data_IF_655962610411
#
_entry.id   IF_655962610411
#
_cell.length_a   1.000
_cell.length_b   1.000
_cell.length_c   1.000
_cell.angle_alpha   90.00
_cell.angle_beta   90.00
_cell.angle_gamma   90.00
#
_symmetry.space_group_name_H-M   'P 1'
#
loop_
_entity.id
_entity.type
_entity.pdbx_description
1 polymer ?
#
# COMPACT_ATOMS: atom_id res chain seq x y z
N UNK A 1 -31.72 32.69 -32.20
CA UNK A 1 -31.54 31.70 -31.12
C UNK A 1 -30.17 32.19 -30.44
N UNK A 2 -30.21 32.16 -28.98
CA UNK A 2 -29.23 33.13 -28.54
C UNK A 2 -27.92 32.10 -27.79
N UNK A 3 -26.83 32.60 -27.70
CA UNK A 3 -26.05 31.88 -27.26
C UNK A 3 -25.78 31.03 -25.52
N UNK A 4 -25.99 32.28 -25.16
CA UNK A 4 -26.54 31.86 -23.38
C UNK A 4 -26.98 30.78 -23.32
N UNK A 5 -28.10 30.02 -24.03
CA UNK A 5 -28.83 29.07 -23.27
C UNK A 5 -28.09 28.12 -23.73
N UNK A 6 -27.04 27.80 -24.14
CA UNK A 6 -26.66 26.59 -24.73
C UNK A 6 -25.59 26.25 -23.58
N UNK A 7 -24.81 27.56 -22.91
CA UNK A 7 -23.89 27.49 -22.13
C UNK A 7 -24.64 26.58 -20.60
N UNK A 8 -25.94 27.23 -20.11
CA UNK A 8 -26.28 26.64 -18.78
C UNK A 8 -26.92 25.39 -19.10
N UNK A 9 -27.02 24.63 -20.58
CA UNK A 9 -27.52 23.46 -19.98
C UNK A 9 -26.30 22.36 -20.16
N UNK A 10 -24.61 22.68 -20.87
CA UNK A 10 -23.62 21.87 -20.56
C UNK A 10 -23.46 21.57 -19.23
N UNK A 11 -23.04 23.11 -18.54
CA UNK A 11 -23.13 23.26 -17.00
C UNK A 11 -23.86 22.51 -16.22
N UNK A 12 -25.24 22.29 -16.68
CA UNK A 12 -25.76 21.37 -16.10
C UNK A 12 -25.84 19.88 -16.29
N UNK A 13 -25.59 19.33 -17.49
CA UNK A 13 -24.65 18.16 -17.25
C UNK A 13 -23.49 17.72 -16.72
N UNK A 14 -22.73 18.40 -17.45
CA UNK A 14 -21.31 18.08 -16.29
C UNK A 14 -21.56 18.25 -14.87
N UNK A 15 -22.49 19.11 -14.08
CA UNK A 15 -22.84 19.10 -12.49
C UNK A 15 -23.89 17.65 -12.28
N UNK A 16 -24.22 17.34 -13.40
CA UNK A 16 -24.83 15.85 -13.04
C UNK A 16 -24.16 14.48 -12.98
N UNK A 17 -23.22 14.59 -13.75
CA UNK A 17 -22.31 14.05 -14.35
C UNK A 17 -21.12 13.31 -12.81
N UNK A 18 -21.02 14.90 -12.31
CA UNK A 18 -20.14 14.93 -11.47
C UNK A 18 -20.62 14.27 -9.76
N UNK A 19 -21.99 14.58 -10.02
CA UNK A 19 -22.48 14.41 -8.89
C UNK A 19 -23.05 12.93 -8.73
N UNK A 20 -23.11 12.24 -10.02
CA UNK A 20 -23.53 10.69 -10.53
C UNK A 20 -22.07 9.91 -10.20
N UNK A 21 -20.94 10.32 -10.03
CA UNK A 21 -19.79 10.03 -10.14
C UNK A 21 -19.39 10.06 -8.59
N UNK A 22 -19.51 11.27 -7.84
CA UNK A 22 -19.48 11.36 -6.41
C UNK A 22 -20.06 10.89 -5.21
N UNK A 23 -21.69 10.51 -5.93
CA UNK A 23 -22.52 9.27 -5.11
C UNK A 23 -21.93 7.65 -5.69
N UNK A 24 -21.41 7.33 -6.41
CA UNK A 24 -20.75 6.24 -6.71
C UNK A 24 -19.63 6.05 -6.04
N UNK A 25 -18.92 6.71 -5.70
CA UNK A 25 -17.66 6.67 -5.20
C UNK A 25 -17.77 6.47 -3.21
N UNK A 26 -18.74 7.37 -3.16
CA UNK A 26 -19.47 7.51 -1.58
C UNK A 26 -19.84 6.38 -1.32
N UNK A 27 -20.57 5.95 -2.37
CA UNK A 27 -21.38 4.21 -2.28
C UNK A 27 -20.34 2.96 -2.12
N UNK A 28 -19.36 2.63 -3.08
CA UNK A 28 -18.25 2.32 -3.04
C UNK A 28 -17.48 2.11 -1.73
N UNK A 29 -17.03 3.50 -1.06
CA UNK A 29 -16.89 3.67 0.09
C UNK A 29 -17.47 3.38 1.51
N UNK A 30 -18.63 3.62 1.27
CA UNK A 30 -19.43 2.67 2.17
C UNK A 30 -19.79 1.66 2.18
N UNK A 31 -19.75 0.69 1.10
CA UNK A 31 -19.73 -0.65 0.93
C UNK A 31 -18.16 -1.14 1.43
N UNK A 32 -16.86 -0.79 1.31
CA UNK A 32 -15.78 -0.89 1.63
C UNK A 32 -15.84 -1.22 3.58
N UNK A 33 -16.18 -0.03 4.24
CA UNK A 33 -16.75 0.13 5.39
C UNK A 33 -18.06 -0.82 6.28
N UNK A 34 -18.69 -1.56 5.35
CA UNK A 34 -19.39 -2.23 5.62
C UNK A 34 -19.11 -3.56 5.85
N UNK A 35 -18.09 -3.84 4.73
CA UNK A 35 -17.76 -4.91 4.95
C UNK A 35 -16.27 -5.11 5.63
N UNK A 36 -15.44 -3.77 5.96
CA UNK A 36 -14.89 -3.57 7.53
C UNK A 36 -15.57 -4.39 8.52
N UNK A 37 -16.39 -3.61 8.88
CA UNK A 37 -17.12 -4.15 9.90
C UNK A 37 -18.02 -5.55 10.14
N UNK A 38 -18.03 -6.46 8.72
CA UNK A 38 -18.42 -7.35 8.81
C UNK A 38 -17.37 -8.42 9.32
N UNK A 39 -16.42 -8.21 8.71
CA UNK A 39 -14.93 -9.02 8.84
C UNK A 39 -14.54 -8.81 10.92
N UNK A 40 -14.76 -7.85 11.05
CA UNK A 40 -14.56 -8.19 13.01
C UNK A 40 -16.35 -8.71 13.31
N UNK A 41 -16.98 -9.38 12.67
CA UNK A 41 -17.62 -9.77 13.54
C UNK A 41 -18.06 -11.24 12.36
N UNK A 42 -17.40 -12.14 13.02
CA UNK A 42 -17.57 -13.74 12.29
C UNK A 42 -16.83 -14.64 13.01
N UNK A 43 -16.00 -14.77 13.90
CA UNK A 43 -15.94 -15.91 14.71
C UNK A 43 -16.57 -16.16 16.25
N UNK A 44 -17.61 -17.03 15.78
CA UNK A 44 -18.16 -17.76 16.87
C UNK A 44 -18.88 -19.01 15.84
N UNK A 45 -18.71 -19.78 16.87
CA UNK A 45 -19.23 -21.29 16.42
C UNK A 45 -20.73 -21.29 16.11
N UNK A 46 -21.02 -22.44 14.79
CA UNK A 46 -22.40 -23.02 14.83
C UNK A 46 -22.18 -24.12 13.95
N UNK A 47 -22.09 -25.15 15.20
CA UNK A 47 -22.07 -26.61 14.28
C UNK A 47 -23.67 -26.81 14.38
N UNK A 48 -24.74 -27.44 12.99
CA UNK A 48 -25.33 -28.77 13.24
C UNK A 48 -26.59 -28.46 11.80
N UNK A 49 -25.93 -29.34 10.74
CA UNK A 49 -27.30 -30.30 10.25
C UNK A 49 -27.81 -29.40 9.03
N UNK A 50 -27.70 -29.97 7.87
CA UNK A 50 -29.09 -30.55 7.28
C UNK A 50 -28.01 -31.63 6.15
N UNK A 51 -28.96 -32.67 5.61
CA UNK A 51 -28.71 -33.91 4.55
C UNK A 51 -29.11 -33.50 3.54
N UNK A 52 -29.13 -34.26 2.19
CA UNK A 52 -29.75 -34.37 1.45
C UNK A 52 -30.35 -33.98 0.30
N UNK A 53 -30.02 -33.40 -0.86
CA UNK A 53 -31.08 -33.65 -2.13
C UNK A 53 -30.49 -34.00 -3.47
N UNK A 54 -30.35 -35.34 -4.03
CA UNK A 54 -30.25 -35.57 -5.23
C UNK A 54 -30.62 -34.94 -6.35
N UNK A 55 -30.02 -34.74 -7.11
CA UNK A 55 -30.59 -35.46 -8.49
C UNK A 55 -29.86 -35.43 -9.70
N UNK A 56 -29.76 -36.51 -10.82
CA UNK A 56 -29.10 -36.14 -11.92
C UNK A 56 -30.18 -35.73 -12.94
N UNK A 57 -29.55 -35.18 -14.05
CA UNK A 57 -30.18 -34.86 -15.09
C UNK A 57 -28.71 -34.91 -16.11
N UNK A 58 -28.37 -36.23 -17.17
CA UNK A 58 -27.69 -36.07 -18.47
C UNK A 58 -29.19 -35.50 -19.47
N UNK A 59 -28.57 -34.99 -20.76
CA UNK A 59 -28.39 -35.15 -21.37
C UNK A 59 -27.74 -34.43 -22.40
N UNK A 60 -26.93 -34.58 -23.56
CA UNK A 60 -26.48 -34.56 -24.79
C UNK A 60 -27.21 -33.42 -25.70
N UNK A 61 -26.30 -32.94 -26.84
CA UNK A 61 -26.26 -32.09 -28.10
C UNK A 61 -25.14 -31.89 -28.86
N UNK A 62 -24.57 -32.11 -29.86
CA UNK A 62 -23.98 -32.54 -30.53
C UNK A 62 -23.13 -30.96 -31.25
N UNK A 63 -22.12 -30.57 -31.82
CA UNK A 63 -21.36 -29.23 -32.48
C UNK A 63 -21.88 -29.39 -33.53
N UNK A 64 -21.80 -28.15 -34.35
CA UNK A 64 -21.01 -28.18 -35.33
C UNK A 64 -19.59 -27.48 -35.08
N UNK A 65 -18.70 -27.34 -35.99
CA UNK A 65 -17.61 -26.51 -36.12
C UNK A 65 -17.31 -25.89 -37.54
N UNK A 66 -16.36 -25.08 -37.50
CA UNK A 66 -15.78 -23.90 -38.50
C UNK A 66 -16.10 -22.66 -38.67
N UNK A 67 -15.62 -21.27 -39.10
CA UNK A 67 -14.23 -21.02 -39.97
C UNK A 67 -13.75 -19.77 -39.58
N UNK A 68 -12.54 -18.67 -40.07
CA UNK A 68 -11.19 -19.35 -40.05
C UNK A 68 -10.06 -18.61 -39.16
N UNK A 69 -8.93 -19.41 -39.00
CA UNK A 69 -7.73 -18.43 -39.04
C UNK A 69 -7.58 -17.33 -39.86
N UNK A 70 -6.68 -16.23 -39.53
CA UNK A 70 -6.38 -15.67 -40.27
C UNK A 70 -4.65 -15.27 -40.13
N UNK A 71 -3.69 -15.69 -40.73
CA UNK A 71 -2.38 -15.58 -41.25
C UNK A 71 -1.75 -13.99 -40.74
N UNK A 72 -1.10 -13.70 -40.10
CA UNK A 72 -0.61 -12.41 -40.83
C UNK A 72 1.06 -12.16 -40.65
N UNK A 73 1.95 -13.06 -41.33
CA UNK A 73 3.01 -12.90 -41.80
C UNK A 73 4.12 -11.41 -41.47
N UNK A 74 5.20 -11.13 -40.92
CA UNK A 74 5.41 -10.21 -40.70
C UNK A 74 5.68 -8.92 -41.48
N UNK A 75 6.34 -7.84 -40.36
CA UNK A 75 6.61 -7.31 -41.12
C UNK A 75 8.17 -6.23 -40.11
N UNK A 76 9.43 -6.61 -40.20
CA UNK A 76 10.18 -6.03 -39.64
C UNK A 76 10.14 -4.26 -39.50
N UNK A 77 10.06 -3.57 -38.51
CA UNK A 77 10.15 -2.24 -38.63
C UNK A 77 11.21 -1.67 -37.66
N UNK A 78 12.60 -2.04 -37.95
CA UNK A 78 13.58 -1.00 -36.84
C UNK A 78 13.22 0.23 -37.02
N UNK A 79 13.17 0.80 -35.68
CA UNK A 79 13.36 2.28 -34.81
C UNK A 79 13.90 2.46 -34.14
N UNK A 80 14.89 2.87 -33.94
CA UNK A 80 15.84 3.32 -32.63
C UNK A 80 15.39 4.63 -32.21
N UNK A 81 14.50 4.55 -31.96
CA UNK A 81 14.17 5.57 -30.64
C UNK A 81 14.41 5.46 -28.74
N UNK A 82 14.96 5.76 -28.47
CA UNK A 82 14.99 5.60 -27.04
C UNK A 82 14.08 6.26 -26.47
N UNK A 83 13.35 5.90 -25.58
CA UNK A 83 12.18 7.06 -24.53
C UNK A 83 12.84 7.89 -24.01
N UNK A 84 13.37 9.30 -24.54
CA UNK A 84 13.54 10.32 -23.72
C UNK A 84 12.57 10.25 -22.63
N UNK A 85 13.15 10.29 -21.49
CA UNK A 85 12.36 10.89 -20.24
C UNK A 85 13.23 12.32 -19.64
N UNK A 86 12.08 12.82 -19.96
CA UNK A 86 12.29 14.10 -19.09
C UNK A 86 13.32 14.34 -18.16
N UNK A 87 14.54 15.40 -17.88
CA UNK A 87 15.64 15.03 -16.92
C UNK A 87 14.12 15.90 -15.80
N UNK A 88 14.72 15.82 -14.76
CA UNK A 88 13.79 15.72 -13.54
C UNK A 88 13.96 17.27 -13.23
N UNK A 89 12.82 17.67 -14.05
CA UNK A 89 12.58 19.36 -13.66
C UNK A 89 12.01 19.20 -11.98
N UNK A 90 12.84 19.51 -10.95
CA UNK A 90 12.83 19.65 -9.75
C UNK A 90 11.86 21.29 -9.34
N UNK A 91 10.42 20.74 -9.99
CA UNK A 91 9.63 21.25 -8.92
C UNK A 91 8.56 20.90 -7.96
N UNK A 92 9.07 20.47 -7.11
CA UNK A 92 8.80 19.81 -6.03
C UNK A 92 7.42 20.39 -5.65
N UNK A 93 6.51 19.68 -5.94
CA UNK A 93 5.48 19.65 -5.41
C UNK A 93 5.28 19.31 -3.82
N UNK A 94 5.45 19.93 -3.36
CA UNK A 94 4.95 20.22 -1.74
C UNK A 94 4.05 20.16 -1.26
N UNK A 95 2.95 18.86 -1.21
CA UNK A 95 1.53 18.85 -0.13
C UNK A 95 1.34 20.06 0.53
N UNK A 96 0.43 20.73 0.36
CA UNK A 96 0.11 22.15 1.36
C UNK A 96 -0.14 21.32 2.84
N UNK A 97 -0.02 20.66 3.26
CA UNK A 97 0.62 20.02 5.00
C UNK A 97 2.24 20.12 4.92
N UNK A 98 2.60 19.96 4.32
CA UNK A 98 4.51 20.00 3.75
C UNK A 98 4.51 21.31 4.27
N UNK A 99 4.46 22.08 3.54
CA UNK A 99 4.67 23.88 3.98
C UNK A 99 4.22 24.39 4.81
N UNK A 100 3.23 24.25 5.67
CA UNK A 100 2.65 24.66 6.58
C UNK A 100 3.47 24.59 7.68
N UNK A 101 4.08 23.19 7.88
CA UNK A 101 4.89 22.86 9.29
C UNK A 101 6.52 23.20 8.87
N UNK A 102 7.00 24.07 7.66
CA UNK A 102 8.45 24.50 7.26
C UNK A 102 8.09 25.98 7.80
N UNK A 103 7.36 26.67 7.86
CA UNK A 103 6.59 27.76 8.00
C UNK A 103 6.75 27.92 9.39
N UNK A 104 6.29 27.37 9.78
CA UNK A 104 6.16 27.66 11.34
C UNK A 104 7.05 27.63 12.26
N UNK A 105 8.48 27.31 11.90
CA UNK A 105 9.90 27.72 12.51
C UNK A 105 10.37 28.77 12.52
N UNK A 106 9.75 29.18 11.17
CA UNK A 106 10.18 30.68 10.81
C UNK A 106 9.30 32.11 11.79
N UNK A 107 7.82 31.67 12.18
CA UNK A 107 7.33 33.00 12.83
C UNK A 107 7.36 33.30 14.53
N UNK A 108 8.90 33.20 15.51
CA UNK A 108 9.26 33.61 16.47
C UNK A 108 10.33 34.34 16.67
N UNK A 109 10.87 35.33 16.22
CA UNK A 109 11.87 36.39 17.04
C UNK A 109 11.82 37.42 16.06
N UNK A 110 11.34 38.74 16.62
CA UNK A 110 12.15 39.90 16.44
C UNK A 110 13.01 40.37 17.42
N UNK A 111 14.26 41.25 17.32
CA UNK A 111 15.31 41.25 18.54
C UNK A 111 14.82 42.50 19.05
N UNK A 112 15.28 42.06 20.11
CA UNK A 112 15.79 43.53 20.81
C UNK A 112 17.45 43.24 21.57
N UNK A 113 18.21 44.55 21.55
CA UNK A 113 18.97 45.24 21.39
C UNK A 113 20.87 44.69 22.46
N UNK A 114 21.58 43.81 21.81
CA UNK A 114 23.03 44.70 22.22
C UNK A 114 23.08 44.96 23.63
N UNK A 115 24.02 44.94 24.46
CA UNK A 115 25.44 43.67 24.57
C UNK A 115 26.04 44.52 25.75
N UNK A 116 27.13 43.46 26.50
CA UNK A 116 27.66 42.36 25.92
C UNK A 116 28.77 41.30 27.19
N UNK A 117 29.54 40.98 26.85
CA UNK A 117 30.89 39.77 26.86
C UNK A 117 30.67 39.36 28.33
N UNK A 118 31.05 38.02 28.47
CA UNK A 118 32.15 38.04 29.56
C UNK A 118 32.21 35.86 29.27
N UNK A 119 33.55 36.00 28.14
CA UNK A 119 33.45 34.07 28.38
C UNK A 119 34.81 33.93 29.89
N UNK A 120 35.15 32.86 30.19
CA UNK A 120 34.83 31.41 29.42
C UNK A 120 34.93 30.67 30.71
N UNK A 121 34.91 29.12 30.64
CA UNK A 121 35.44 27.39 30.84
C UNK A 121 35.40 27.18 32.29
N UNK A 122 35.55 25.92 32.55
CA UNK A 122 35.03 25.15 34.11
C UNK A 122 34.39 25.10 34.66
N UNK A 123 33.88 23.40 35.32
CA UNK A 123 34.91 22.86 35.86
C UNK A 123 33.69 21.75 36.46
N UNK A 124 34.63 20.40 35.88
CA UNK A 124 33.91 19.35 36.35
C UNK A 124 33.93 18.94 37.89
N UNK A 125 33.36 18.55 38.74
CA UNK A 125 34.03 17.40 39.98
C UNK A 125 32.49 17.39 40.75
N UNK A 126 31.68 15.78 40.89
CA UNK A 126 31.70 15.00 42.18
C UNK A 126 31.11 15.41 43.41
N UNK A 127 30.06 14.59 43.96
CA UNK A 127 30.24 13.93 45.15
C UNK A 127 29.30 12.41 45.36
N UNK A 128 29.65 11.58 45.81
CA UNK A 128 28.94 11.13 46.11
C UNK A 128 29.15 10.38 47.65
N UNK A 129 28.11 10.28 48.20
CA UNK A 129 27.39 9.91 49.67
C UNK A 129 27.02 8.49 50.13
N UNK A 130 27.44 7.50 50.95
CA UNK A 130 26.72 6.48 51.10
C UNK A 130 26.81 6.31 52.47
N UNK A 131 25.51 5.74 53.48
CA UNK A 131 25.39 5.19 54.52
C UNK A 131 24.49 3.92 54.41
N UNK A 132 24.61 2.83 55.33
CA UNK A 132 24.22 1.82 54.95
C UNK A 132 22.81 1.54 56.70
N UNK A 133 22.43 0.51 56.84
CA UNK A 133 20.97 -0.30 56.80
C UNK A 133 20.56 -0.89 57.83
N UNK A 134 18.83 -0.57 57.82
CA UNK A 134 18.03 -1.26 58.63
C UNK A 134 17.09 -0.22 59.75
N UNK A 135 16.25 -0.53 59.22
CA UNK A 135 14.90 -0.94 59.69
C UNK A 135 13.39 -0.92 58.91
N UNK A 136 12.33 -2.15 58.83
CA UNK A 136 11.35 -2.30 58.18
C UNK A 136 9.91 -1.84 58.96
N UNK A 137 9.33 -1.34 58.44
CA UNK A 137 7.79 -0.79 59.02
C UNK A 137 7.28 -1.07 57.59
N UNK A 138 6.26 -1.97 57.78
CA UNK A 138 4.98 -2.87 57.23
C UNK A 138 4.17 -1.25 57.24
N UNK A 139 4.04 -0.98 55.60
CA UNK A 139 3.27 -0.12 55.23
C UNK A 139 2.40 -0.72 53.72
N UNK A 140 1.43 -0.88 53.77
CA UNK A 140 0.25 -1.61 52.76
C UNK A 140 0.92 -0.68 51.26
N UNK A 141 1.18 -1.51 50.28
CA UNK A 141 1.55 -1.44 49.05
C UNK A 141 -0.12 -0.72 48.66
N UNK A 142 -0.19 0.61 48.40
CA UNK A 142 -1.51 1.22 47.83
C UNK A 142 -1.14 1.40 46.27
N UNK A 143 -0.93 0.76 44.99
CA UNK A 143 -1.73 0.89 43.89
C UNK A 143 -0.67 1.66 43.54
N UNK A 144 0.69 1.61 43.28
CA UNK A 144 1.50 2.34 41.50
C UNK A 144 0.59 2.64 40.61
N UNK A 145 0.24 3.70 40.51
CA UNK A 145 -0.52 4.80 39.54
C UNK A 145 0.37 5.28 38.53
N UNK A 146 0.39 4.02 37.76
CA UNK A 146 1.53 4.39 36.47
C UNK A 146 0.90 5.29 36.15
N UNK A 147 1.48 7.11 35.63
CA UNK A 147 1.20 7.99 34.87
C UNK A 147 1.67 7.09 33.08
N UNK A 148 0.85 6.15 32.98
CA UNK A 148 1.53 6.49 31.22
C UNK A 148 0.55 7.90 30.80
N UNK A 149 1.79 9.07 31.11
CA UNK A 149 1.59 10.11 29.66
C UNK A 149 0.78 9.50 28.49
N UNK A 150 -0.56 9.43 28.99
CA UNK A 150 -0.87 9.45 26.96
C UNK A 150 -0.91 10.84 26.20
N UNK A 151 -0.11 10.32 25.44
CA UNK A 151 0.40 10.77 24.29
C UNK A 151 -1.08 11.64 23.41
N UNK A 152 -0.80 12.64 23.09
CA UNK A 152 -2.06 13.53 22.66
C UNK A 152 -2.13 12.87 21.17
N UNK A 153 -3.41 12.66 20.50
CA UNK A 153 -3.48 11.57 19.49
C UNK A 153 -2.87 12.72 18.34
N UNK A 154 -3.02 14.19 18.18
CA UNK A 154 -1.56 15.01 17.59
C UNK A 154 -0.68 14.95 17.70
N UNK A 155 0.11 14.37 19.01
CA UNK A 155 1.73 14.48 18.79
C UNK A 155 1.90 13.11 17.82
N UNK A 156 0.99 11.78 18.45
CA UNK A 156 0.81 10.54 17.37
C UNK A 156 0.88 10.73 16.05
N UNK A 157 -0.11 11.89 15.32
CA UNK A 157 0.12 12.03 14.17
C UNK A 157 1.33 12.34 13.64
N UNK A 158 1.90 13.64 14.17
CA UNK A 158 2.92 14.07 13.81
C UNK A 158 3.73 13.09 13.72
N UNK A 159 4.14 12.86 14.80
CA UNK A 159 5.31 11.45 14.91
C UNK A 159 5.10 10.63 13.82
N UNK A 160 3.92 9.86 13.46
CA UNK A 160 3.68 9.31 12.43
C UNK A 160 3.79 10.01 10.93
N UNK A 161 3.79 11.16 10.94
CA UNK A 161 3.60 11.96 9.63
C UNK A 161 5.42 12.33 9.45
N UNK A 162 6.32 12.61 10.51
CA UNK A 162 7.74 12.51 10.75
C UNK A 162 8.33 11.20 9.91
N UNK A 163 8.02 10.03 10.62
CA UNK A 163 8.40 8.54 10.43
C UNK A 163 7.88 8.30 8.83
N UNK A 164 7.32 8.79 8.11
CA UNK A 164 6.33 8.75 6.61
C UNK A 164 7.42 9.12 5.70
N UNK A 165 7.57 10.34 6.56
CA UNK A 165 8.99 10.94 6.11
C UNK A 165 10.45 10.36 5.89
N UNK A 166 10.46 10.29 7.09
CA UNK A 166 12.21 9.34 7.29
C UNK A 166 12.28 8.01 6.17
N UNK A 167 10.68 7.16 6.37
CA UNK A 167 11.15 6.33 5.14
C UNK A 167 11.44 6.70 3.83
N UNK A 168 10.25 7.32 3.49
CA UNK A 168 10.54 7.99 2.15
C UNK A 168 11.43 8.57 1.60
N UNK A 169 12.52 9.20 2.25
CA UNK A 169 13.37 10.04 2.17
C UNK A 169 14.46 8.58 2.36
N UNK A 170 14.59 7.80 2.84
CA UNK A 170 15.33 6.05 3.26
C UNK A 170 15.29 5.60 1.41
N UNK A 171 13.96 5.16 0.99
CA UNK A 171 13.50 5.24 -0.10
C UNK A 171 14.45 5.41 -1.58
N UNK A 172 14.59 7.12 -0.97
CA UNK A 172 15.42 7.63 -2.32
C UNK A 172 16.46 8.02 -2.16
N UNK A 173 17.23 8.34 -0.64
CA UNK A 173 18.77 8.51 -0.18
C UNK A 173 19.27 7.09 0.06
N UNK A 174 19.08 6.21 0.60
CA UNK A 174 19.69 4.74 0.31
C UNK A 174 19.33 3.84 -0.22
N UNK A 175 18.15 3.39 -0.77
CA UNK A 175 17.86 2.38 -1.68
C UNK A 175 17.41 2.95 -2.95
N UNK A 176 18.46 4.05 -3.52
CA UNK A 176 18.14 4.88 -4.49
C UNK A 176 16.85 4.94 -5.46
N UNK A 177 15.54 5.07 -5.00
CA UNK A 177 14.41 4.84 -5.99
C UNK A 177 13.99 6.12 -6.30
N UNK A 178 13.54 5.65 -7.52
CA UNK A 178 12.85 7.83 -7.55
C UNK A 178 11.92 8.02 -7.23
N UNK A 179 11.43 8.70 -7.06
CA UNK A 179 9.80 9.28 -6.62
C UNK A 179 9.22 9.96 -7.76
N UNK A 180 7.95 9.32 -8.30
CA UNK A 180 7.33 9.61 -9.24
C UNK A 180 5.98 10.01 -8.89
N UNK A 181 5.59 11.34 -9.48
CA UNK A 181 4.67 11.66 -8.79
C UNK A 181 3.44 11.93 -9.82
N UNK A 182 2.02 11.17 -9.28
CA UNK A 182 1.17 10.56 -10.48
C UNK A 182 -0.09 11.87 -10.47
N UNK A 183 -0.83 12.00 -11.23
CA UNK A 183 -0.62 11.68 -12.81
C UNK A 183 0.88 12.47 -13.42
N UNK A 184 0.99 11.53 -14.11
CA UNK A 184 2.43 11.86 -15.05
C UNK A 184 2.29 13.20 -15.88
N UNK A 185 1.12 12.81 -16.99
CA UNK A 185 0.83 13.77 -17.81
C UNK A 185 0.79 15.64 -17.25
N UNK A 186 1.37 16.11 -18.16
CA UNK A 186 2.00 17.62 -18.30
C UNK A 186 0.49 18.31 -17.87
N UNK A 187 -1.04 18.29 -18.24
CA UNK A 187 -2.03 18.82 -18.01
C UNK A 187 -2.32 19.21 -16.60
N UNK A 188 -1.64 17.40 -16.00
CA UNK A 188 -2.42 17.76 -13.87
C UNK A 188 -0.81 18.45 -13.14
N UNK A 189 0.46 18.37 -14.15
CA UNK A 189 1.69 19.65 -13.28
C UNK A 189 1.36 20.23 -12.07
N UNK A 190 0.30 21.33 -12.34
CA UNK A 190 -0.29 22.33 -11.49
C UNK A 190 -1.01 21.80 -10.57
N UNK A 191 -1.50 20.53 -10.85
CA UNK A 191 -2.74 19.96 -9.55
C UNK A 191 -2.64 19.03 -8.70
N UNK A 192 -3.44 18.20 -7.65
CA UNK A 192 -2.82 17.94 -7.02
C UNK A 192 -3.02 16.11 -7.50
N UNK A 193 -1.61 15.50 -6.68
CA UNK A 193 -0.56 14.47 -7.35
C UNK A 193 -0.52 13.98 -5.89
N UNK A 194 -0.25 12.02 -6.03
CA UNK A 194 0.51 11.37 -5.47
C UNK A 194 1.48 10.51 -5.55
N UNK A 195 2.64 9.77 -5.07
CA UNK A 195 4.07 9.69 -4.86
C UNK A 195 4.08 8.21 -5.13
N UNK A 196 4.20 7.38 -6.00
CA UNK A 196 4.68 6.24 -5.77
C UNK A 196 6.42 6.07 -5.97
N UNK A 197 7.10 5.32 -5.53
CA UNK A 197 8.50 5.17 -5.56
C UNK A 197 8.92 3.92 -6.60
N UNK A 198 9.71 3.87 -7.10
CA UNK A 198 10.12 2.65 -8.11
C UNK A 198 11.47 2.77 -8.85
N UNK A 199 12.53 1.57 -9.01
CA UNK A 199 13.87 1.45 -9.57
C UNK A 199 14.18 2.30 -11.07
N UNK A 200 15.08 3.14 -11.05
CA UNK A 200 15.80 3.91 -12.16
C UNK A 200 15.48 2.91 -13.16
N UNK A 201 15.70 1.97 -13.34
CA UNK A 201 15.91 0.93 -14.39
C UNK A 201 14.42 0.15 -14.75
N UNK A 202 14.04 0.25 -13.91
CA UNK A 202 12.67 -0.61 -13.62
C UNK A 202 11.74 -0.88 -15.58
N UNK A 203 11.90 0.01 -16.07
CA UNK A 203 11.28 0.19 -17.42
C UNK A 203 11.87 -0.64 -18.50
N UNK A 204 13.48 -0.26 -18.15
CA UNK A 204 14.44 -1.28 -19.41
C UNK A 204 15.10 -2.08 -19.04
N UNK A 205 15.18 -3.03 -17.56
CA UNK A 205 15.96 -3.83 -17.13
C UNK A 205 15.22 -5.11 -17.26
N UNK A 206 15.61 -6.36 -17.59
CA UNK A 206 14.97 -7.14 -17.52
C UNK A 206 15.18 -8.57 -16.62
N UNK A 207 15.09 -7.77 -14.91
CA UNK A 207 15.05 -8.17 -13.50
C UNK A 207 13.59 -8.82 -13.39
N UNK A 208 13.64 -9.55 -12.21
CA UNK A 208 12.45 -9.72 -11.56
C UNK A 208 11.91 -8.54 -11.03
N UNK A 209 10.61 -8.70 -11.22
CA UNK A 209 10.02 -6.65 -10.45
C UNK A 209 8.98 -7.57 -9.30
N UNK A 210 9.46 -7.00 -7.91
CA UNK A 210 8.83 -6.61 -6.53
C UNK A 210 7.72 -5.47 -6.75
N UNK A 211 6.69 -5.85 -6.66
CA UNK A 211 5.28 -4.47 -6.63
C UNK A 211 5.26 -4.70 -4.81
N UNK A 212 5.31 -3.70 -3.96
CA UNK A 212 4.86 -3.76 -2.87
C UNK A 212 3.41 -3.04 -2.46
N UNK A 213 2.67 -3.47 -2.13
CA UNK A 213 0.83 -2.44 -2.20
C UNK A 213 0.29 -2.48 -0.60
N UNK A 214 0.67 -1.47 -0.06
CA UNK A 214 0.22 -1.16 1.45
C UNK A 214 -1.51 -1.54 1.82
N UNK A 215 -1.52 -1.51 3.09
CA UNK A 215 -3.38 -1.74 3.34
C UNK A 215 -3.84 -0.45 3.20
N UNK A 216 -5.11 -0.73 3.91
CA UNK A 216 -6.19 0.53 4.32
C UNK A 216 -5.18 1.95 5.14
N UNK A 217 -6.14 2.97 5.45
CA UNK A 217 -6.02 3.76 6.18
C UNK A 217 -4.95 4.90 5.81
N UNK A 218 -4.33 5.67 7.06
CA UNK A 218 -3.53 6.46 6.76
C UNK A 218 -1.93 6.16 6.48
N UNK A 219 -1.52 4.58 6.28
CA UNK A 219 -0.85 4.34 5.30
C UNK A 219 -0.51 4.90 4.33
N UNK A 220 0.84 5.26 4.11
CA UNK A 220 2.00 5.79 2.85
C UNK A 220 2.78 5.03 1.85
N UNK A 221 3.01 5.01 1.13
CA UNK A 221 4.13 4.42 0.21
C UNK A 221 5.81 4.11 1.39
N UNK A 222 5.98 2.62 1.57
CA UNK A 222 6.88 2.38 2.10
C UNK A 222 6.71 1.78 3.45
N UNK A 223 5.39 2.23 3.91
CA UNK A 223 4.53 1.79 5.16
C UNK A 223 3.93 0.49 5.14
N UNK A 224 3.91 -0.95 5.91
CA UNK A 224 2.86 -1.63 6.09
C UNK A 224 1.90 -1.28 7.44
N UNK A 225 2.29 -0.33 8.55
CA UNK A 225 1.54 0.08 9.43
C UNK A 225 2.26 0.98 10.40
N UNK A 226 2.01 2.22 10.41
CA UNK A 226 2.00 3.16 11.59
C UNK A 226 2.58 2.73 13.10
N UNK A 227 1.63 2.38 13.36
CA UNK A 227 1.47 2.01 14.30
C UNK A 227 2.43 0.20 15.21
N UNK A 228 2.74 -0.45 14.30
CA UNK A 228 3.75 -0.99 14.67
C UNK A 228 5.55 -0.73 14.03
N UNK A 229 5.44 0.31 12.99
CA UNK A 229 6.84 1.58 13.11
C UNK A 229 6.75 2.16 14.61
N UNK A 230 5.63 2.60 15.32
CA UNK A 230 6.31 3.36 16.01
C UNK A 230 6.30 2.64 17.62
N UNK A 231 5.64 1.47 17.76
CA UNK A 231 5.72 1.05 18.73
C UNK A 231 6.44 -0.38 18.91
N UNK A 232 6.94 -0.93 17.81
CA UNK A 232 7.50 -2.32 17.37
C UNK A 232 9.12 -1.56 16.86
N UNK A 233 8.92 -1.66 15.60
CA UNK A 233 10.09 -1.27 14.90
C UNK A 233 10.11 -1.06 13.22
N UNK A 234 10.84 -0.42 13.17
CA UNK A 234 10.73 -0.38 11.54
C UNK A 234 10.78 -1.51 10.20
N UNK A 235 11.55 -2.30 10.92
CA UNK A 235 11.84 -3.85 10.81
C UNK A 235 10.58 -4.79 10.56
N UNK A 236 9.85 -4.50 11.52
CA UNK A 236 8.37 -5.01 11.31
C UNK A 236 6.94 -4.03 10.81
N UNK A 237 6.89 -2.69 10.80
CA UNK A 237 6.06 -2.15 10.35
C UNK A 237 6.17 -1.38 9.00
N UNK A 238 7.55 -1.64 8.58
CA UNK A 238 8.05 -1.13 7.03
C UNK A 238 8.20 -2.16 5.99
N UNK A 239 7.91 -1.60 4.76
CA UNK A 239 8.43 -2.06 3.88
C UNK A 239 9.90 -2.34 3.43
N UNK A 240 10.81 -1.97 4.04
CA UNK A 240 12.20 -1.24 4.55
C UNK A 240 13.05 -2.84 4.34
N UNK A 241 12.63 -3.91 4.49
CA UNK A 241 13.28 -5.46 4.61
C UNK A 241 12.76 -5.62 3.40
N UNK A 242 11.47 -5.84 3.18
CA UNK A 242 11.09 -6.14 1.52
C UNK A 242 12.07 -6.07 0.40
N UNK A 243 12.31 -4.26 0.68
CA UNK A 243 13.26 -3.30 -0.37
C UNK A 243 14.54 -4.04 -0.33
N UNK A 244 15.21 -4.10 0.95
CA UNK A 244 16.31 -4.19 1.26
C UNK A 244 16.78 -5.88 0.64
N UNK A 245 15.85 -6.68 0.90
CA UNK A 245 15.66 -8.41 0.04
C UNK A 245 15.66 -8.53 -0.98
N UNK A 246 14.79 -7.87 -1.79
CA UNK A 246 14.16 -7.51 -3.02
C UNK A 246 15.56 -6.85 -3.99
N UNK A 247 16.39 -5.97 -3.18
CA UNK A 247 17.38 -5.47 -4.16
C UNK A 247 18.52 -6.79 -4.15
N UNK A 248 19.08 -7.22 -3.05
CA UNK A 248 19.91 -8.61 -2.83
C UNK A 248 19.83 -9.51 -4.21
N UNK A 249 18.47 -9.82 -3.73
CA UNK A 249 17.86 -11.35 -4.60
C UNK A 249 17.61 -10.13 -6.33
N UNK A 250 18.19 -9.23 -6.75
CA UNK A 250 17.97 -8.68 -8.15
C UNK A 250 16.64 -8.45 -8.73
N UNK A 251 15.74 -8.33 -7.59
CA UNK A 251 14.20 -7.16 -8.26
C UNK A 251 14.72 -6.27 -7.82
N UNK A 252 14.08 -5.25 -9.12
CA UNK A 252 13.71 -4.09 -9.70
C UNK A 252 12.33 -3.75 -8.97
N UNK A 253 12.07 -2.51 -7.57
CA UNK A 253 10.96 -2.56 -6.76
C UNK A 253 10.38 -1.29 -7.47
N UNK A 254 8.76 -1.78 -7.48
CA UNK A 254 7.51 -0.72 -7.01
C UNK A 254 7.17 -0.87 -5.93
N UNK A 255 6.48 0.53 -5.69
CA UNK A 255 5.69 0.82 -4.08
C UNK A 255 4.90 1.58 -5.01
N UNK A 256 3.24 0.94 -4.28
CA UNK A 256 2.12 2.10 -4.93
C UNK A 256 1.61 2.75 -3.66
N UNK A 257 1.08 3.29 -3.80
CA UNK A 257 0.15 4.76 -2.85
C UNK A 257 -1.15 4.90 -3.11
N UNK A 258 -1.80 3.27 -2.83
CA UNK A 258 -3.29 3.28 -3.21
C UNK A 258 -4.05 4.52 -2.29
N UNK A 259 -4.06 4.75 -1.11
CA UNK A 259 -4.31 5.69 0.04
C UNK A 259 -4.17 7.04 -0.75
N UNK A 260 -2.99 7.31 -1.19
CA UNK A 260 -3.20 9.15 -1.64
C UNK A 260 -3.88 9.30 -2.79
N UNK A 261 -5.13 9.16 -2.61
CA UNK A 261 -6.04 9.85 -3.72
C UNK A 261 -6.88 11.01 -3.47
N UNK A 262 -6.56 11.89 -2.91
CA UNK A 262 -6.78 13.42 -2.22
C UNK A 262 -5.81 14.15 -1.93
N UNK A 263 -5.55 15.49 -2.36
CA UNK A 263 -4.82 16.58 -1.94
C UNK A 263 -4.96 16.81 -0.33
N UNK A 264 -4.29 16.74 1.14
CA UNK A 264 -4.31 16.53 2.16
C UNK A 264 -5.41 18.06 2.80
N UNK A 265 -4.53 19.09 2.07
CA UNK A 265 -5.55 20.52 2.70
C UNK A 265 -6.55 20.65 1.81
N UNK A 266 -6.62 20.85 0.53
CA UNK A 266 -7.47 21.14 -0.59
C UNK A 266 -8.64 19.99 -0.29
N UNK A 267 -8.29 18.57 0.01
CA UNK A 267 -9.78 17.70 0.04
C UNK A 267 -9.30 17.21 -2.00
N UNK A 268 -9.04 18.11 -2.20
CA UNK A 268 -8.99 17.50 -3.71
C UNK A 268 -9.10 16.50 -4.53
N UNK A 269 -10.04 15.84 -4.87
CA UNK A 269 -9.02 14.13 -5.71
C UNK A 269 -8.14 14.23 -6.62
N UNK A 270 -7.46 13.57 -6.43
CA UNK A 270 -6.15 13.52 -7.48
C UNK A 270 -6.73 12.95 -8.75
N UNK A 271 -6.68 13.39 -9.73
CA UNK A 271 -7.08 13.29 -11.07
C UNK A 271 -6.68 11.60 -11.33
N UNK A 272 -7.64 10.48 -12.31
CA UNK A 272 -7.08 9.37 -12.12
C UNK A 272 -6.33 8.50 -11.20
N UNK A 273 -6.28 9.06 -10.29
CA UNK A 273 -5.76 8.37 -8.71
C UNK A 273 -6.84 8.78 -7.30
N UNK A 274 -7.86 8.90 -7.77
CA UNK A 274 -8.89 8.95 -7.27
C UNK A 274 -9.64 8.07 -6.38
N UNK A 275 -9.21 7.19 -6.32
CA UNK A 275 -9.73 5.87 -5.47
C UNK A 275 -8.40 4.53 -5.46
N UNK A 276 -8.34 3.54 -4.81
CA UNK A 276 -7.44 2.63 -5.14
C UNK A 276 -7.13 1.84 -6.20
N UNK A 277 -8.53 1.07 -6.72
CA UNK A 277 -9.03 1.11 -8.11
C UNK A 277 -8.28 1.85 -9.01
N UNK A 278 -8.55 3.11 -9.39
CA UNK A 278 -8.13 3.62 -10.12
C UNK A 278 -6.30 4.16 -10.40
N UNK A 279 -5.51 4.30 -9.19
CA UNK A 279 -4.53 4.58 -8.54
C UNK A 279 -3.93 3.10 -9.29
N UNK A 280 -4.53 1.61 -9.09
CA UNK A 280 -4.02 0.60 -9.46
C UNK A 280 -4.24 0.23 -11.01
N UNK A 281 -5.03 0.58 -11.59
CA UNK A 281 -4.97 1.08 -12.72
C UNK A 281 -4.22 1.77 -13.63
N UNK A 282 -3.95 2.68 -13.41
CA UNK A 282 -3.14 3.82 -13.68
C UNK A 282 -1.69 3.40 -13.53
N UNK A 283 -1.18 2.82 -12.53
CA UNK A 283 -0.14 2.40 -11.91
C UNK A 283 0.32 0.91 -12.76
N UNK A 284 -1.02 -0.05 -13.04
CA UNK A 284 -0.90 -1.15 -14.24
C UNK A 284 -0.52 -0.51 -15.96
N UNK A 285 -1.35 0.28 -16.25
CA UNK A 285 -0.99 1.09 -17.50
C UNK A 285 -0.09 1.41 -18.13
N UNK A 286 0.46 2.51 -17.04
CA UNK A 286 1.91 3.18 -17.06
C UNK A 286 2.99 2.78 -16.46
N UNK A 287 2.94 1.87 -16.35
CA UNK A 287 4.58 1.50 -15.42
C UNK A 287 4.16 -0.39 -15.26
N UNK A 288 3.46 -0.83 -15.12
CA UNK A 288 3.63 -2.21 -15.04
C UNK A 288 3.86 -2.99 -16.45
N UNK A 289 2.67 -2.45 -17.38
CA UNK A 289 2.37 -3.26 -18.96
C UNK A 289 3.91 -3.05 -20.20
N UNK A 290 4.16 -1.51 -19.40
CA UNK A 290 5.34 -0.99 -20.17
C UNK A 290 6.77 -1.73 -19.79
N UNK A 291 7.10 -2.30 -18.62
CA UNK A 291 8.35 -3.41 -18.43
C UNK A 291 8.46 -4.27 -18.63
N UNK A 292 9.72 -4.98 -18.32
CA UNK A 292 9.51 -6.55 -18.79
C UNK A 292 10.03 -7.05 -17.61
N UNK A 293 9.91 -8.58 -17.60
CA UNK A 293 10.67 -9.49 -16.42
C UNK A 293 9.46 -10.09 -15.77
N UNK A 294 9.16 -10.91 -15.16
CA UNK A 294 8.32 -11.60 -13.73
C UNK A 294 8.19 -10.82 -12.61
N UNK A 295 6.58 -11.06 -12.73
CA UNK A 295 5.96 -9.50 -11.69
C UNK A 295 6.17 -10.87 -10.35
N UNK A 296 6.61 -10.45 -9.01
CA UNK A 296 6.21 -10.90 -7.94
C UNK A 296 5.40 -10.34 -6.80
N UNK A 297 4.45 -9.75 -6.16
CA UNK A 297 3.80 -9.15 -5.71
C UNK A 297 3.57 -9.30 -4.28
N UNK A 298 3.45 -8.46 -3.63
CA UNK A 298 3.45 -8.71 -2.00
C UNK A 298 2.38 -7.52 -1.07
N UNK A 299 0.84 -8.08 -1.14
CA UNK A 299 -0.06 -7.14 -0.51
C UNK A 299 -0.84 -7.51 0.46
N UNK A 300 -0.52 -5.74 1.18
CA UNK A 300 -0.95 -6.49 2.01
C UNK A 300 -2.50 -5.96 2.35
N UNK A 301 -3.56 -6.66 3.11
CA UNK A 301 -4.86 -5.96 3.17
C UNK A 301 -5.57 -5.14 2.48
N UNK A 302 -6.38 -4.15 2.16
CA UNK A 302 -6.96 -3.81 1.21
C UNK A 302 -5.53 -3.49 -0.13
N UNK A 303 -4.58 -3.68 -0.07
CA UNK A 303 -3.60 -4.05 -1.05
C UNK A 303 -4.66 -5.04 -2.12
N UNK A 304 -5.21 -5.95 -1.49
CA UNK A 304 -5.23 -7.10 -2.09
C UNK A 304 -6.30 -6.41 -3.28
N UNK A 305 -7.10 -5.36 -3.56
CA UNK A 305 -8.22 -5.25 -4.07
C UNK A 305 -7.50 -4.85 -5.50
N UNK A 306 -6.29 -3.90 -5.47
CA UNK A 306 -5.64 -3.43 -6.82
C UNK A 306 -4.96 -5.39 -7.38
N UNK A 307 -4.55 -5.79 -7.06
CA UNK A 307 -4.33 -7.39 -7.52
C UNK A 307 -5.75 -7.85 -8.03
N UNK A 308 -6.49 -8.26 -7.11
CA UNK A 308 -8.01 -8.70 -7.72
C UNK A 308 -8.55 -7.95 -8.83
N UNK A 309 -8.19 -6.56 -9.05
CA UNK A 309 -8.54 -5.62 -10.35
C UNK A 309 -7.84 -6.00 -11.23
N UNK A 310 -6.77 -6.41 -11.23
CA UNK A 310 -5.80 -6.42 -12.53
C UNK A 310 -5.95 -7.88 -12.83
N UNK A 311 -6.07 -8.72 -11.77
CA UNK A 311 -7.12 -10.26 -12.43
C UNK A 311 -8.00 -10.33 -12.87
N UNK A 312 -8.69 -8.89 -13.02
CA UNK A 312 -10.54 -8.98 -13.71
C UNK A 312 -9.69 -8.31 -14.99
N UNK A 313 -9.14 -6.86 -15.13
CA UNK A 313 -9.20 -6.40 -16.13
C UNK A 313 -7.94 -7.01 -17.05
N UNK A 314 -6.88 -7.36 -16.56
CA UNK A 314 -5.69 -7.63 -17.00
C UNK A 314 -5.19 -9.38 -17.71
N UNK A 315 -6.19 -10.12 -17.39
CA UNK A 315 -6.09 -11.31 -17.42
C UNK A 315 -4.70 -11.55 -18.28
N UNK A 316 -4.94 -11.30 -19.17
CA UNK A 316 -3.83 -12.60 -20.41
C UNK A 316 -2.56 -12.28 -20.02
N UNK A 317 -1.78 -10.32 -20.13
CA UNK A 317 -0.82 -10.23 -19.52
C UNK A 317 -0.62 -10.90 -17.78
N UNK A 318 -1.38 -10.58 -17.04
CA UNK A 318 -1.29 -11.17 -15.59
C UNK A 318 -0.71 -12.33 -15.59
N UNK A 319 -1.69 -13.65 -16.34
CA UNK A 319 -1.39 -14.75 -16.23
C UNK A 319 -0.04 -15.24 -16.70
N UNK A 320 0.15 -14.30 -17.68
CA UNK A 320 1.85 -14.83 -17.96
C UNK A 320 2.80 -14.27 -17.42
N UNK A 321 2.36 -12.85 -17.02
CA UNK A 321 3.92 -12.44 -16.01
C UNK A 321 3.72 -12.41 -14.57
N UNK A 322 3.06 -12.59 -13.95
CA UNK A 322 3.01 -12.77 -12.42
C UNK A 322 2.84 -14.45 -12.11
N UNK A 323 4.31 -14.30 -10.96
CA UNK A 323 4.83 -15.68 -10.71
C UNK A 323 4.38 -15.58 -9.64
N UNK A 324 4.52 -15.08 -8.88
CA UNK A 324 4.63 -15.54 -6.97
C UNK A 324 3.56 -14.54 -6.73
N UNK A 325 2.46 -14.19 -5.59
CA UNK A 325 1.57 -13.18 -4.32
C UNK A 325 1.83 -13.87 -3.76
N UNK A 326 2.11 -13.35 -2.89
CA UNK A 326 2.20 -12.96 -1.40
C UNK A 326 0.92 -11.82 -0.51
N UNK A 327 0.05 -12.56 -0.05
CA UNK A 327 -0.78 -12.13 0.62
C UNK A 327 -0.64 -11.99 2.21
N UNK A 328 -0.78 -10.79 2.67
CA UNK A 328 -0.60 -10.60 3.98
C UNK A 328 -1.77 -9.91 4.51
N UNK A 329 -2.55 -11.14 5.45
CA UNK A 329 -4.11 -10.60 5.97
C UNK A 329 -5.24 -9.67 4.75
N UNK A 330 -4.80 -10.06 3.70
CA UNK A 330 -5.62 -9.19 2.03
C UNK A 330 -6.85 -9.43 2.45
N UNK A 331 -7.58 -8.63 1.69
CA UNK A 331 -9.02 -8.66 1.17
C UNK A 331 -8.35 -9.37 0.11
N UNK A 332 -9.36 -10.30 -0.65
CA UNK A 332 -8.88 -11.26 -1.89
C UNK A 332 -10.61 -11.40 -1.76
N UNK A 333 -11.31 -10.16 -2.24
CA UNK A 333 -13.36 -10.65 -2.97
C UNK A 333 -13.27 -12.05 -3.30
N UNK A 334 -14.48 -12.82 -2.91
CA UNK A 334 -14.29 -14.17 -3.94
C UNK A 334 -15.66 -13.50 -5.61
N UNK A 335 -15.46 -12.21 -5.54
CA UNK A 335 -16.01 -12.30 -6.67
C UNK A 335 -15.63 -13.36 -7.61
N UNK A 336 -16.69 -13.85 -8.39
CA UNK A 336 -16.26 -14.87 -8.71
C UNK A 336 -15.63 -15.28 -10.15
N UNK A 337 -14.18 -15.51 -9.71
CA UNK A 337 -13.29 -15.64 -10.59
C UNK A 337 -13.98 -16.77 -11.49
N UNK A 338 -13.15 -17.23 -12.55
CA UNK A 338 -13.38 -18.03 -13.42
C UNK A 338 -12.44 -19.02 -12.75
N UNK A 339 -13.29 -20.75 -13.17
CA UNK A 339 -12.51 -21.58 -12.60
C UNK A 339 -10.59 -21.67 -13.08
N UNK A 340 -10.32 -21.40 -14.54
CA UNK A 340 -9.10 -21.10 -14.93
C UNK A 340 -8.65 -19.82 -14.03
N UNK A 341 -9.10 -18.96 -13.60
CA UNK A 341 -8.44 -17.94 -12.62
C UNK A 341 -8.05 -18.17 -10.75
N UNK A 342 -9.38 -18.93 -10.85
CA UNK A 342 -9.16 -20.16 -9.27
C UNK A 342 -7.94 -20.67 -9.43
N UNK A 343 -7.98 -21.94 -10.52
CA UNK A 343 -6.95 -22.61 -10.54
C UNK A 343 -5.35 -21.85 -10.48
N UNK A 344 -5.62 -20.88 -11.31
CA UNK A 344 -3.95 -19.94 -11.95
C UNK A 344 -3.68 -19.47 -10.46
N UNK A 345 -4.44 -19.09 -9.52
CA UNK A 345 -4.71 -18.26 -8.35
C UNK A 345 -3.58 -19.32 -7.11
N UNK A 346 -4.32 -20.46 -7.05
CA UNK A 346 -4.30 -21.33 -6.36
C UNK A 346 -2.74 -21.49 -6.52
N UNK A 347 -2.83 -21.91 -7.53
CA UNK A 347 -0.91 -21.99 -7.90
C UNK A 347 0.45 -21.31 -7.44
N UNK A 348 -0.23 -20.35 -7.78
CA UNK A 348 1.10 -18.64 -7.80
C UNK A 348 1.06 -18.01 -6.02
N UNK A 349 -0.11 -18.00 -5.67
CA UNK A 349 -1.05 -17.44 -4.60
C UNK A 349 -0.55 -17.83 -2.92
N UNK A 350 -0.19 -17.39 -2.08
CA UNK A 350 -0.36 -17.75 -0.95
C UNK A 350 -0.54 -16.80 -0.42
N UNK A 351 -1.38 -16.89 1.43
CA UNK A 351 -1.86 -15.77 2.10
C UNK A 351 -1.31 -16.11 3.38
N UNK A 352 -1.05 -15.53 3.70
CA UNK A 352 -0.34 -15.44 5.37
C UNK A 352 -1.67 -14.47 6.15
N UNK A 353 -2.16 -14.99 7.14
CA UNK A 353 -3.55 -14.12 7.63
C UNK A 353 -3.01 -14.10 9.28
N UNK A 354 -3.99 -13.46 10.16
CA UNK A 354 -3.42 -13.32 11.25
C UNK A 354 -3.94 -14.47 11.99
N UNK A 355 -3.12 -15.06 12.77
CA UNK A 355 -3.66 -16.16 13.59
C UNK A 355 -2.67 -16.39 14.69
N UNK A 356 -3.33 -17.13 15.47
CA UNK A 356 -2.47 -17.18 16.62
C UNK A 356 -1.11 -18.91 16.92
N UNK A 357 -1.64 -18.96 15.72
CA UNK A 357 -0.64 -19.95 15.32
C UNK A 357 0.35 -19.99 15.08
N UNK A 358 1.94 -21.04 15.36
CA UNK A 358 3.03 -20.52 14.83
C UNK A 358 3.35 -20.26 13.42
N UNK A 359 4.22 -19.58 13.28
CA UNK A 359 4.41 -18.60 11.72
C UNK A 359 4.56 -19.59 10.62
N UNK A 360 3.70 -19.77 9.10
CA UNK A 360 4.10 -20.48 8.19
C UNK A 360 2.95 -22.04 8.65
N UNK A 361 2.68 -22.19 9.42
CA UNK A 361 1.30 -23.16 9.90
C UNK A 361 0.29 -23.36 8.86
N UNK A 362 0.31 -24.29 8.25
CA UNK A 362 -0.81 -24.21 7.04
C UNK A 362 -2.25 -23.73 7.69
N UNK A 363 -2.91 -22.80 7.45
CA UNK A 363 -4.67 -22.95 7.70
C UNK A 363 -5.34 -23.79 7.22
N UNK A 364 -6.56 -24.47 7.74
CA UNK A 364 -7.50 -25.36 7.23
C UNK A 364 -8.42 -24.24 6.80
N UNK A 365 -8.58 -23.74 5.52
CA UNK A 365 -9.70 -22.71 5.08
C UNK A 365 -10.17 -23.32 3.91
N UNK A 366 -11.36 -23.88 3.38
CA UNK A 366 -11.93 -23.87 2.08
C UNK A 366 -11.95 -22.86 1.38
N UNK A 367 -10.62 -21.94 1.26
CA UNK A 367 -10.36 -20.77 0.20
C UNK A 367 -9.69 -21.28 -1.20
N UNK A 368 -10.00 -20.71 -2.46
CA UNK A 368 -9.44 -20.61 -3.53
C UNK A 368 -7.70 -20.77 -3.25
N UNK A 369 -7.18 -20.07 -2.61
CA UNK A 369 -5.88 -19.92 -1.48
C UNK A 369 -5.18 -20.50 -0.85
N UNK A 370 -3.93 -21.36 -1.07
CA UNK A 370 -3.21 -22.02 0.53
C UNK A 370 -3.23 -20.46 1.41
N UNK A 371 -3.67 -20.91 2.33
CA UNK A 371 -3.73 -20.21 3.48
C UNK A 371 -2.44 -20.48 5.03
N UNK A 372 -2.03 -19.49 5.38
CA UNK A 372 -0.79 -19.80 6.54
C UNK A 372 -1.21 -18.83 7.39
N UNK A 373 -0.21 -19.18 8.89
CA UNK A 373 -0.30 -18.10 9.54
C UNK A 373 0.56 -17.11 9.71
N UNK A 374 0.63 -16.39 9.60
CA UNK A 374 1.53 -14.99 9.41
C UNK A 374 2.44 -15.72 11.03
N UNK A 375 1.94 -16.24 12.19
CA UNK A 375 2.61 -16.16 13.13
C UNK A 375 2.34 -14.84 14.04
N UNK A 376 1.52 -14.04 14.16
CA UNK A 376 1.13 -12.75 14.71
C UNK A 376 -0.59 -12.84 14.59
N UNK A 377 -1.21 -12.61 15.91
CA UNK A 377 -2.73 -12.31 15.89
C UNK A 377 -3.49 -11.43 15.57
N UNK A 378 -2.52 -10.31 15.39
CA UNK A 378 -2.87 -8.75 14.74
C UNK A 378 -2.87 -8.35 13.49
N UNK A 379 -3.83 -8.05 12.55
CA UNK A 379 -3.18 -7.47 11.19
C UNK A 379 -2.44 -7.07 10.96
N UNK A 380 -1.99 -5.57 11.52
CA UNK A 380 -1.16 -4.91 11.10
C UNK A 380 0.08 -5.12 11.19
N UNK A 381 0.16 -6.72 12.12
CA UNK A 381 2.29 -7.07 12.01
C UNK A 381 2.33 -7.90 11.01
N UNK A 382 0.62 -9.12 10.39
CA UNK A 382 0.79 -10.24 9.78
C UNK A 382 2.03 -9.48 8.27
N UNK A 383 2.65 -8.42 8.30
CA UNK A 383 3.59 -8.22 6.91
C UNK A 383 4.74 -8.81 7.20
N UNK A 384 5.52 -8.00 8.79
CA UNK A 384 6.75 -8.37 9.24
C UNK A 384 6.69 -9.33 9.57
N UNK A 385 5.70 -10.15 10.53
CA UNK A 385 6.13 -11.19 10.58
C UNK A 385 5.86 -12.58 9.54
N UNK A 386 5.36 -12.83 8.65
CA UNK A 386 5.38 -13.70 7.63
C UNK A 386 6.23 -12.92 6.62
N UNK A 387 7.19 -12.45 6.72
CA UNK A 387 8.07 -11.71 5.79
C UNK A 387 9.61 -12.84 5.82
N UNK A 388 9.98 -13.62 6.99
CA UNK A 388 10.52 -15.03 6.71
C UNK A 388 10.53 -15.95 5.69
N UNK A 389 8.77 -16.50 4.92
CA UNK A 389 8.59 -17.37 4.31
C UNK A 389 8.52 -16.35 3.13
N UNK A 390 8.31 -15.34 3.11
CA UNK A 390 7.80 -14.48 1.32
C UNK A 390 8.69 -15.22 0.48
N UNK A 391 10.03 -14.71 0.23
CA UNK A 391 11.22 -14.67 -0.45
C UNK A 391 11.39 -16.19 -0.47
N UNK A 392 11.50 -17.10 0.18
CA UNK A 392 11.45 -18.80 0.34
C UNK A 392 10.81 -19.25 -0.90
N UNK A 393 9.05 -18.19 -0.23
CA UNK A 393 7.98 -19.10 -1.36
C UNK A 393 8.10 -18.36 -2.59
N UNK A 394 8.83 -17.22 -2.77
CA UNK A 394 8.88 -16.50 -4.35
C UNK A 394 10.17 -17.34 -5.10
N UNK A 395 11.39 -18.00 -4.45
CA UNK A 395 12.27 -19.00 -4.80
C UNK A 395 11.09 -20.38 -5.40
N UNK A 396 10.39 -20.58 -4.56
CA UNK A 396 9.68 -22.32 -4.92
C UNK A 396 9.44 -22.31 -6.18
N UNK A 397 9.39 -23.38 -6.70
CA UNK A 397 8.99 -24.27 -8.28
C UNK A 397 7.76 -23.55 -8.34
#
# INVERSE_FOLDING_TARGET
MDKKTSKNFNDRIRKGQDNKIHMKVVEEDKKVRKEESKGLRGSGEAIKGRTNANMQIKNSVNIPKHIPTRNLTGKIISSSQEPDFPEPVRKIYQPSNFAIFVNQKQKSAKPKSQNPITDPKTLYQEETKSIKPNQATKENPKNPKNPKKLVSQSVYEELALSLILDIQTTLTSKYKLSEIWLPTEEKYSQGPRCNIFISPNWSTSSNKKLILIQGAGQVRAGIWSRSVCINESLETGSMLPFIEKGLEEQYDILILNPNFTKDPATKTLIPLNSSRSEHGEYVWEKFISTTIGGLYLVAHSCGGHSVQHWVNGHWQEFKTRVKKIAYTDAVITSEKLSREKCIFMKKIARHWRASKKPGNEKLNSCNDIDEYSAGHNKHEYTSGYAFPYIFPFFQSP
#
